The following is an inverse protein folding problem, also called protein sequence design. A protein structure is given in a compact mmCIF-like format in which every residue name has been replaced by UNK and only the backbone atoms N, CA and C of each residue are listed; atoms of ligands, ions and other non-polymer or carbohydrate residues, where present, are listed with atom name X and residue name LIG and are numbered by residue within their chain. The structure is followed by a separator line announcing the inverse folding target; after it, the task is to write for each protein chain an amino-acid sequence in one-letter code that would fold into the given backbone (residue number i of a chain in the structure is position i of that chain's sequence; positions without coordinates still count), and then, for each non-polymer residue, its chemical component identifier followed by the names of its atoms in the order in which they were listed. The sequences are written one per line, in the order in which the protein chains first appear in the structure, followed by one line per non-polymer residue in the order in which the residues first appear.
data_IF_851063889959
#
_entry.id   IF_851063889959
#
_cell.length_a   1.000
_cell.length_b   1.000
_cell.length_c   1.000
_cell.angle_alpha   90.00
_cell.angle_beta   90.00
_cell.angle_gamma   90.00
#
_symmetry.space_group_name_H-M   'P 1'
#
loop_
_entity.id
_entity.type
_entity.pdbx_description
1 polymer ?
#
# COMPACT_ATOMS: atom_id res chain seq x y z
N UNK A 1 23.09 -1.86 9.85
CA UNK A 1 23.09 -0.63 10.20
C UNK A 1 23.21 0.61 8.66
N UNK A 2 22.49 1.31 8.46
CA UNK A 2 23.03 2.29 7.73
C UNK A 2 24.08 3.32 8.26
N UNK A 3 25.00 3.68 6.92
CA UNK A 3 25.99 4.85 7.48
C UNK A 3 25.92 5.81 7.45
N UNK A 4 26.34 6.35 8.65
CA UNK A 4 25.88 7.47 8.89
C UNK A 4 25.78 9.16 8.23
N UNK A 5 26.13 8.67 7.09
CA UNK A 5 26.05 9.69 6.00
C UNK A 5 24.52 9.56 4.97
N UNK A 6 23.77 8.83 5.60
CA UNK A 6 22.67 8.51 5.10
C UNK A 6 21.33 8.72 5.86
N UNK A 7 21.59 9.72 7.03
CA UNK A 7 20.23 10.03 7.64
C UNK A 7 19.94 11.53 8.04
N UNK A 8 18.85 11.49 7.78
CA UNK A 8 18.27 13.22 7.63
C UNK A 8 18.43 13.95 8.44
N UNK A 9 18.25 15.30 8.15
CA UNK A 9 18.59 16.20 9.41
C UNK A 9 17.30 16.56 9.40
N UNK A 10 16.80 16.34 11.05
CA UNK A 10 15.20 17.02 11.75
C UNK A 10 14.98 18.11 11.24
N UNK A 11 13.47 18.50 10.49
CA UNK A 11 13.53 19.37 9.76
C UNK A 11 12.76 20.46 10.79
N UNK A 12 12.66 19.99 12.16
CA UNK A 12 12.13 21.16 13.31
C UNK A 12 13.31 21.88 14.01
N UNK A 13 14.22 21.45 14.11
CA UNK A 13 15.63 21.80 15.14
C UNK A 13 16.99 21.62 14.35
N UNK A 14 16.85 21.24 12.83
CA UNK A 14 18.25 21.33 12.14
C UNK A 14 19.53 20.00 13.23
N UNK A 15 18.71 19.58 14.17
CA UNK A 15 19.47 18.31 14.77
C UNK A 15 20.00 17.31 13.91
N UNK A 16 21.08 17.03 13.95
CA UNK A 16 21.61 15.66 13.06
C UNK A 16 21.90 14.34 14.20
N UNK A 17 21.00 14.34 15.52
CA UNK A 17 21.01 13.56 16.46
C UNK A 17 19.55 12.67 16.38
N UNK A 18 19.64 12.10 14.72
CA UNK A 18 18.06 11.31 14.80
C UNK A 18 18.53 9.87 14.45
N UNK A 19 17.45 8.80 15.23
CA UNK A 19 17.80 7.85 15.00
C UNK A 19 16.61 6.95 14.04
N UNK A 20 16.58 5.94 13.47
CA UNK A 20 15.57 5.22 12.73
C UNK A 20 14.92 4.77 13.72
N UNK A 21 13.30 5.24 14.01
CA UNK A 21 12.32 4.79 14.87
C UNK A 21 11.42 3.43 14.43
N UNK A 22 11.15 3.36 13.36
CA UNK A 22 10.57 2.11 12.55
C UNK A 22 11.05 2.23 11.15
N UNK A 23 11.30 0.69 10.85
CA UNK A 23 11.52 0.02 9.34
C UNK A 23 10.31 -0.78 9.08
N UNK A 24 9.33 -0.63 9.03
CA UNK A 24 8.53 -1.65 8.35
C UNK A 24 8.39 -2.08 7.00
N UNK A 25 8.79 -3.34 6.27
CA UNK A 25 9.01 -4.03 5.16
C UNK A 25 10.23 -2.92 4.69
N UNK A 26 11.20 -3.82 4.01
CA UNK A 26 12.66 -3.15 3.77
C UNK A 26 12.79 -2.35 2.20
N UNK A 27 11.68 -1.96 1.72
CA UNK A 27 11.58 -1.04 0.63
C UNK A 27 10.20 0.31 0.64
N UNK A 28 10.05 0.12 1.75
CA UNK A 28 9.63 1.63 2.03
C UNK A 28 10.09 3.03 1.44
N UNK A 29 9.01 4.29 0.57
CA UNK A 29 9.49 5.30 0.33
C UNK A 29 9.67 5.97 1.01
N UNK A 30 9.34 5.91 2.54
CA UNK A 30 9.14 7.07 3.70
C UNK A 30 9.31 6.51 4.95
N UNK A 31 10.23 6.97 5.59
CA UNK A 31 10.95 6.55 6.79
C UNK A 31 10.89 7.20 8.41
N UNK A 32 10.47 6.30 9.05
CA UNK A 32 10.31 6.96 10.32
C UNK A 32 11.22 7.29 11.21
N UNK A 33 11.58 8.71 11.39
CA UNK A 33 13.06 9.08 12.29
C UNK A 33 12.42 9.47 13.99
N UNK A 34 13.19 9.40 14.19
CA UNK A 34 13.33 9.94 16.13
C UNK A 34 14.07 10.65 16.17
N UNK A 35 13.84 12.16 16.55
CA UNK A 35 15.06 13.59 16.79
C UNK A 35 15.30 13.07 18.59
N UNK A 36 16.49 12.71 18.57
CA UNK A 36 16.77 12.84 20.27
C UNK A 36 16.67 13.84 20.79
N UNK A 37 16.85 15.25 20.10
CA UNK A 37 17.19 16.85 20.59
C UNK A 37 16.01 17.27 21.01
N UNK A 38 15.05 17.32 20.01
CA UNK A 38 13.58 17.99 19.97
C UNK A 38 12.31 16.81 20.48
N UNK A 39 13.25 15.41 20.40
CA UNK A 39 12.35 14.40 21.13
C UNK A 39 10.56 14.58 20.23
N UNK A 40 10.94 14.86 18.66
CA UNK A 40 9.66 14.35 17.77
C UNK A 40 10.24 13.66 16.74
N UNK A 41 9.02 12.93 16.34
CA UNK A 41 8.94 12.15 15.51
C UNK A 41 8.56 12.33 13.86
N UNK A 42 9.59 12.29 12.90
CA UNK A 42 9.21 13.16 11.82
C UNK A 42 9.48 11.69 10.81
N UNK A 43 8.92 12.15 9.22
CA UNK A 43 8.89 11.48 8.55
C UNK A 43 9.80 11.88 7.65
N UNK A 44 11.00 10.99 7.22
CA UNK A 44 11.72 11.63 5.78
C UNK A 44 11.51 10.28 4.50
N UNK A 45 10.75 11.34 3.73
CA UNK A 45 10.69 10.55 2.34
C UNK A 45 12.23 10.22 1.35
N UNK A 46 12.31 9.28 1.24
CA UNK A 46 13.58 8.80 0.23
C UNK A 46 13.13 9.05 -0.83
N UNK A 47 12.85 10.83 -1.16
CA UNK A 47 12.89 11.08 -2.62
C UNK A 47 13.67 11.25 -3.23
N UNK A 48 14.74 10.83 -4.23
CA UNK A 48 15.86 11.33 -4.68
C UNK A 48 15.28 12.36 -5.86
N UNK A 49 14.86 13.66 -5.72
CA UNK A 49 14.38 15.00 -6.18
C UNK A 49 15.24 15.29 -7.52
N UNK A 50 15.75 14.11 -8.19
CA UNK A 50 15.81 14.43 -9.47
C UNK A 50 14.90 13.70 -10.51
N UNK A 51 14.94 13.69 -11.41
CA UNK A 51 13.66 13.08 -12.39
C UNK A 51 14.72 11.89 -13.15
N UNK A 52 15.57 11.53 -11.88
CA UNK A 52 16.23 10.21 -12.05
C UNK A 52 16.13 9.25 -10.87
N UNK A 53 15.06 9.17 -10.71
CA UNK A 53 14.20 7.88 -9.99
C UNK A 53 14.55 6.83 -11.58
N UNK A 54 15.48 5.97 -11.69
CA UNK A 54 15.50 5.38 -13.00
C UNK A 54 14.47 4.98 -13.06
N UNK A 55 13.51 5.22 -14.17
CA UNK A 55 12.22 4.22 -14.54
C UNK A 55 12.47 3.04 -14.13
N UNK A 56 13.39 2.68 -14.01
CA UNK A 56 13.59 1.28 -13.56
C UNK A 56 13.39 0.88 -12.14
N UNK A 57 12.75 1.57 -11.13
CA UNK A 57 12.59 1.39 -9.40
C UNK A 57 11.22 1.06 -9.73
N UNK A 58 10.46 1.68 -10.78
CA UNK A 58 9.31 1.86 -10.96
C UNK A 58 8.44 1.03 -11.89
N UNK A 59 9.45 0.63 -12.72
CA UNK A 59 9.04 -0.36 -13.41
C UNK A 59 8.92 -1.48 -13.39
N UNK A 60 7.91 -2.38 -12.73
CA UNK A 60 7.49 -3.68 -12.56
C UNK A 60 6.04 -3.93 -11.79
N UNK A 61 5.41 -3.17 -11.40
CA UNK A 61 4.33 -3.63 -10.47
C UNK A 61 3.16 -3.71 -11.32
N UNK A 62 2.91 -4.89 -11.54
CA UNK A 62 1.60 -5.06 -12.34
C UNK A 62 0.64 -6.12 -11.51
N UNK A 63 1.20 -6.34 -10.54
CA UNK A 63 -0.44 -7.20 -9.61
C UNK A 63 -0.46 -6.70 -7.98
N UNK A 64 -1.23 -6.42 -7.47
CA UNK A 64 -1.53 -5.55 -6.32
C UNK A 64 -2.68 -6.56 -5.64
N UNK A 65 -1.89 -6.45 -4.49
CA UNK A 65 -2.95 -6.93 -3.23
C UNK A 65 -3.82 -6.02 -2.90
N UNK A 66 -5.19 -6.58 -2.36
CA UNK A 66 -5.51 -4.87 -1.46
C UNK A 66 -6.05 -6.16 -0.46
N UNK A 67 -5.91 -5.63 0.79
CA UNK A 67 -6.01 -6.90 2.23
C UNK A 67 -7.38 -5.60 2.82
N UNK A 68 -8.71 -6.08 2.63
CA UNK A 68 -9.52 -5.37 3.32
C UNK A 68 -10.50 -5.10 2.04
N UNK A 69 -11.48 -5.35 2.28
CA UNK A 69 -12.88 -5.35 1.10
C UNK A 69 -13.50 -3.75 1.18
N UNK A 70 -13.37 -3.34 2.15
CA UNK A 70 -14.81 -2.25 2.89
C UNK A 70 -14.05 -0.97 2.13
N UNK A 71 -14.78 0.25 2.65
CA UNK A 71 -15.33 1.55 1.61
C UNK A 71 -13.59 2.03 1.01
N UNK A 72 -12.68 1.67 1.68
CA UNK A 72 -11.06 2.71 1.26
C UNK A 72 -10.98 1.76 0.33
N UNK A 73 -10.21 0.39 0.88
CA UNK A 73 -10.01 -1.08 -0.14
C UNK A 73 -10.67 -1.03 -1.18
N UNK A 74 -12.10 -0.98 -1.42
CA UNK A 74 -12.70 -0.80 -2.72
C UNK A 74 -12.31 0.21 -3.38
N UNK A 75 -12.32 1.40 -3.28
CA UNK A 75 -11.85 2.57 -3.83
C UNK A 75 -10.06 2.37 -4.10
N UNK A 76 -9.25 2.13 -3.41
CA UNK A 76 -7.89 1.92 -3.89
C UNK A 76 -7.89 0.61 -4.77
N UNK A 77 -9.02 -0.68 -4.51
CA UNK A 77 -8.50 -1.77 -5.60
C UNK A 77 -9.21 -0.98 -6.88
N UNK A 78 -10.12 0.17 -7.19
CA UNK A 78 -10.50 0.31 -8.07
C UNK A 78 -9.88 1.66 -8.74
N UNK A 79 -9.18 2.11 -8.03
CA UNK A 79 -8.20 2.75 -8.68
C UNK A 79 -6.85 1.91 -9.93
N UNK A 80 -6.65 1.21 -8.87
CA UNK A 80 -5.58 0.50 -9.51
C UNK A 80 -5.53 -0.88 -10.79
N UNK A 81 -7.05 -0.83 -10.75
CA UNK A 81 -8.25 -1.35 -12.18
C UNK A 81 -8.04 -0.88 -13.27
N UNK A 82 -8.09 0.40 -12.82
CA UNK A 82 -8.56 1.90 -13.69
C UNK A 82 -7.46 1.99 -14.24
N UNK A 83 -6.11 1.88 -14.05
CA UNK A 83 -4.74 2.58 -14.32
C UNK A 83 -4.16 0.71 -15.05
N UNK A 84 -5.26 -0.30 -15.06
CA UNK A 84 -4.92 -1.35 -15.99
C UNK A 84 -4.17 -2.27 -14.96
N UNK A 85 -3.60 -2.09 -13.60
CA UNK A 85 -2.96 -3.42 -13.04
C UNK A 85 -4.09 -4.79 -12.64
N UNK A 86 -3.36 -5.83 -13.00
CA UNK A 86 -3.96 -6.85 -11.78
C UNK A 86 -4.55 -6.55 -10.46
N UNK A 87 -5.67 -6.88 -9.83
CA UNK A 87 -5.90 -6.44 -8.88
C UNK A 87 -6.42 -7.89 -7.99
N UNK A 88 -5.73 -8.79 -6.53
CA UNK A 88 -6.55 -9.33 -5.96
C UNK A 88 -7.37 -8.67 -4.72
N UNK A 89 -8.45 -8.65 -4.68
CA UNK A 89 -9.21 -8.12 -3.27
C UNK A 89 -9.42 -9.01 -2.20
N UNK A 90 -8.80 -9.05 -1.24
CA UNK A 90 -8.72 -10.09 -0.39
C UNK A 90 -9.90 -9.23 0.97
N UNK A 91 -10.48 -10.48 1.82
CA UNK A 91 -11.12 -9.86 3.01
C UNK A 91 -11.47 -11.50 3.61
N UNK A 92 -12.22 -11.46 4.57
CA UNK A 92 -12.09 -12.91 5.99
C UNK A 92 -13.67 -13.40 5.62
N UNK A 93 -14.22 -12.41 4.90
CA UNK A 93 -15.40 -13.21 4.44
C UNK A 93 -16.09 -13.15 2.91
N UNK A 94 -16.41 -14.12 2.53
CA UNK A 94 -16.78 -14.13 1.09
C UNK A 94 -18.18 -12.94 0.97
N UNK A 95 -19.45 -13.42 1.71
CA UNK A 95 -19.67 -12.02 1.61
C UNK A 95 -19.85 -10.76 1.33
N UNK A 96 -19.00 -10.38 2.29
CA UNK A 96 -18.58 -8.73 2.19
C UNK A 96 -18.09 -8.34 1.14
N UNK A 97 -17.09 -9.51 0.29
CA UNK A 97 -16.17 -9.51 -0.87
C UNK A 97 -17.06 -9.84 -1.87
N UNK A 98 -17.61 -10.31 -1.82
CA UNK A 98 -18.85 -10.67 -3.57
C UNK A 98 -19.89 -9.12 -3.38
N UNK A 99 -20.34 -8.72 -1.92
CA UNK A 99 -21.07 -7.37 -2.13
C UNK A 99 -20.08 -6.24 -2.93
N UNK A 100 -18.96 -5.92 -2.14
CA UNK A 100 -17.88 -4.83 -2.69
C UNK A 100 -17.08 -5.10 -3.57
N UNK A 101 -16.93 -6.08 -4.25
CA UNK A 101 -16.58 -6.59 -6.04
C UNK A 101 -17.16 -6.14 -6.69
N UNK A 102 -18.95 -6.84 -6.43
CA UNK A 102 -19.71 -6.31 -7.47
C UNK A 102 -19.87 -4.50 -7.51
N UNK A 103 -19.96 -4.01 -6.56
CA UNK A 103 -19.95 -2.52 -6.42
C UNK A 103 -18.69 -1.91 -6.73
N UNK A 104 -17.78 -2.36 -6.99
CA UNK A 104 -16.22 -2.15 -7.73
C UNK A 104 -16.64 -1.58 -9.12
N UNK A 105 -16.98 -2.88 -9.50
CA UNK A 105 -17.24 -3.43 -10.92
C UNK A 105 -18.41 -2.38 -11.62
N UNK A 106 -19.66 -1.89 -10.77
CA UNK A 106 -20.80 -1.66 -10.96
C UNK A 106 -20.03 0.44 -11.02
N UNK A 107 -19.58 0.60 -10.18
CA UNK A 107 -18.77 1.82 -10.34
C UNK A 107 -17.68 2.40 -11.60
N UNK A 108 -17.16 0.98 -12.17
CA UNK A 108 -16.18 1.16 -13.48
C UNK A 108 -17.55 1.35 -14.64
N UNK A 109 -18.52 0.86 -14.39
CA UNK A 109 -19.68 0.76 -15.47
C UNK A 109 -20.65 1.92 -15.50
N UNK A 110 -20.37 2.16 -14.57
CA UNK A 110 -20.83 3.92 -13.80
C UNK A 110 -19.71 5.13 -14.58
N UNK A 111 -18.53 5.06 -14.50
CA UNK A 111 -17.51 6.10 -15.25
C UNK A 111 -17.29 5.91 -16.62
N UNK A 112 -17.94 4.30 -17.21
CA UNK A 112 -17.74 4.12 -18.67
C UNK A 112 -18.87 5.12 -19.07
N UNK A 113 -20.04 4.96 -18.61
CA UNK A 113 -21.22 5.79 -19.34
C UNK A 113 -21.21 7.30 -18.85
N UNK A 114 -20.37 7.71 -18.30
CA UNK A 114 -19.99 9.25 -18.00
C UNK A 114 -19.17 9.91 -18.79
N UNK A 115 -18.63 8.97 -19.62
CA UNK A 115 -17.55 8.99 -20.34
C UNK A 115 -16.04 9.27 -19.64
N UNK A 116 -15.65 8.42 -18.57
CA UNK A 116 -14.44 9.23 -17.93
C UNK A 116 -13.60 7.80 -17.96
N UNK A 117 -13.87 6.77 -18.44
CA UNK A 117 -12.71 5.75 -19.19
C UNK A 117 -14.11 5.13 -20.52
N UNK A 118 -12.78 4.44 -20.99
CA UNK A 118 -12.86 3.73 -22.43
C UNK A 118 -13.48 2.39 -22.36
N UNK A 119 -14.67 1.93 -23.01
CA UNK A 119 -14.80 0.47 -23.18
C UNK A 119 -13.76 -0.25 -22.71
N UNK A 120 -12.91 -0.07 -23.40
CA UNK A 120 -11.90 -1.31 -23.37
C UNK A 120 -11.25 -1.21 -21.58
N UNK A 121 -11.20 -0.04 -21.02
CA UNK A 121 -10.61 0.06 -19.92
C UNK A 121 -11.49 -0.84 -18.77
N UNK A 122 -12.82 0.16 -19.08
CA UNK A 122 -13.80 -1.24 -17.88
C UNK A 122 -13.61 -2.55 -18.49
N UNK A 123 -13.04 -3.13 -19.44
CA UNK A 123 -13.61 -4.16 -19.50
C UNK A 123 -12.03 -5.41 -19.48
N UNK A 124 -11.28 -4.15 -19.52
CA UNK A 124 -10.15 -5.01 -18.88
C UNK A 124 -9.82 -5.08 -16.91
N UNK A 125 -10.26 -3.75 -16.69
CA UNK A 125 -10.76 -3.65 -15.30
C UNK A 125 -11.51 -4.86 -14.41
N UNK A 126 -12.44 -5.40 -15.36
CA UNK A 126 -13.47 -6.61 -15.13
C UNK A 126 -12.46 -7.58 -15.00
N UNK A 127 -11.96 -7.82 -16.24
CA UNK A 127 -10.77 -8.86 -16.02
C UNK A 127 -9.81 -9.39 -15.16
N UNK A 128 -9.36 -7.63 -14.69
CA UNK A 128 -8.45 -7.93 -13.71
C UNK A 128 -8.64 -7.62 -12.18
N UNK A 129 -10.00 -7.84 -11.82
CA UNK A 129 -10.16 -7.88 -10.23
C UNK A 129 -10.40 -9.32 -10.11
N UNK A 130 -9.47 -10.40 -9.17
CA UNK A 130 -9.49 -11.01 -8.62
C UNK A 130 -10.28 -11.36 -7.47
N UNK A 131 -10.83 -11.94 -6.41
CA UNK A 131 -11.42 -11.58 -5.35
C UNK A 131 -10.83 -13.41 -4.39
N UNK A 132 -10.62 -12.78 -3.37
CA UNK A 132 -10.27 -14.06 -2.47
C UNK A 132 -10.16 -13.76 -0.76
N UNK A 133 -10.60 -15.04 -0.36
CA UNK A 133 -10.70 -14.96 1.06
C UNK A 133 -9.23 -15.78 1.45
N UNK A 134 -8.19 -16.38 1.01
CA UNK A 134 -7.23 -16.72 1.17
C UNK A 134 -5.99 -16.21 0.82
N UNK A 135 -5.64 -15.92 2.27
CA UNK A 135 -4.23 -15.11 1.89
C UNK A 135 -2.89 -15.92 1.33
N UNK A 136 -2.92 -16.88 0.98
CA UNK A 136 -1.76 -17.56 0.28
C UNK A 136 -2.04 -17.19 -1.79
N UNK A 137 -3.26 -16.53 -1.77
CA UNK A 137 -3.34 -16.06 -3.17
C UNK A 137 -2.78 -13.96 -3.38
N UNK A 138 -2.39 -14.28 -2.20
CA UNK A 138 -1.26 -12.34 -1.76
C UNK A 138 0.09 -13.25 -2.49
N UNK A 139 0.19 -14.19 -2.67
CA UNK A 139 2.20 -14.77 -2.47
C UNK A 139 2.04 -14.45 -4.31
N UNK A 140 3.55 -14.21 -4.47
CA UNK A 140 3.97 -13.50 -6.00
C UNK A 140 3.53 -12.12 -6.77
N UNK A 141 2.78 -11.44 -5.54
CA UNK A 141 2.00 -10.27 -5.82
C UNK A 141 3.42 -9.06 -5.50
N UNK A 142 3.48 -8.15 -6.47
CA UNK A 142 4.44 -7.14 -6.84
C UNK A 142 4.39 -5.74 -5.27
N UNK A 143 3.05 -5.68 -4.82
CA UNK A 143 2.50 -4.82 -4.10
C UNK A 143 1.47 -5.28 -3.52
N UNK A 144 1.52 -4.89 -2.12
CA UNK A 144 0.28 -5.29 -1.33
C UNK A 144 0.30 -4.28 -0.41
N UNK A 145 -1.26 -4.10 -0.39
CA UNK A 145 -1.76 -2.54 0.46
C UNK A 145 -2.88 -3.45 1.48
N UNK A 146 -2.24 -3.19 2.94
CA UNK A 146 -3.38 -3.06 3.74
C UNK A 146 -4.31 -1.81 4.37
N UNK A 147 -5.78 -2.26 4.32
CA UNK A 147 -6.90 -1.45 3.83
C UNK A 147 -7.97 -2.01 5.12
N UNK A 148 -7.42 -2.91 6.77
CA UNK A 148 -8.32 -3.28 7.44
C UNK A 148 -8.56 -2.20 8.50
N UNK A 149 -9.55 -1.90 9.35
CA UNK A 149 -9.75 -1.33 10.81
C UNK A 149 -8.60 -0.92 11.64
N UNK A 150 -8.63 -0.01 11.79
CA UNK A 150 -7.74 0.81 12.60
C UNK A 150 -7.62 -0.14 13.91
N UNK A 151 -6.93 -1.18 14.17
CA UNK A 151 -6.95 -1.95 15.24
C UNK A 151 -5.48 -2.27 15.35
N UNK A 152 -4.58 -1.91 16.23
CA UNK A 152 -3.16 -2.31 16.31
C UNK A 152 -2.62 -3.83 15.79
N UNK A 153 -3.05 -4.16 16.98
CA UNK A 153 -3.22 -5.68 17.27
C UNK A 153 -3.38 -6.63 16.23
N UNK A 154 -4.29 -6.47 15.59
CA UNK A 154 -5.06 -6.88 14.45
C UNK A 154 -4.15 -6.82 13.11
N UNK A 155 -3.62 -5.46 12.78
CA UNK A 155 -2.74 -5.34 11.92
C UNK A 155 -1.17 -6.01 11.95
N UNK A 156 -0.30 -5.57 13.06
CA UNK A 156 0.42 -6.54 13.21
C UNK A 156 0.50 -8.06 13.06
N UNK A 157 -0.23 -8.41 13.35
CA UNK A 157 -1.07 -10.33 13.35
C UNK A 157 -0.83 -10.24 12.27
N UNK A 158 -1.93 -9.26 11.04
CA UNK A 158 -1.81 -9.53 9.71
C UNK A 158 -0.74 -9.30 8.78
N UNK A 159 0.09 -7.94 9.13
CA UNK A 159 1.29 -8.23 8.53
C UNK A 159 2.12 -9.50 8.66
N UNK A 160 2.29 -9.60 9.74
CA UNK A 160 3.05 -11.13 9.99
C UNK A 160 2.84 -12.01 8.98
N UNK A 161 1.32 -12.33 9.15
CA UNK A 161 1.19 -13.45 8.15
C UNK A 161 1.16 -13.11 6.39
N UNK A 162 1.11 -11.73 6.07
CA UNK A 162 1.56 -11.32 4.88
C UNK A 162 2.93 -11.34 4.35
N UNK A 163 3.49 -11.10 5.56
CA UNK A 163 5.43 -11.19 5.28
C UNK A 163 5.59 -12.36 5.21
N UNK A 164 4.91 -13.95 5.90
CA UNK A 164 5.06 -15.00 5.52
C UNK A 164 4.08 -15.73 4.46
N UNK A 165 3.71 -14.93 3.39
CA UNK A 165 3.27 -15.69 2.46
C UNK A 165 3.38 -14.81 0.97
N UNK A 166 4.44 -13.43 1.50
CA UNK A 166 4.68 -12.99 -0.15
C UNK A 166 6.01 -13.04 -0.20
N UNK A 167 6.50 -12.66 -1.64
CA UNK A 167 7.98 -12.85 -2.04
C UNK A 167 8.69 -12.04 -1.01
N UNK A 168 10.20 -11.80 -0.87
CA UNK A 168 11.21 -11.32 -0.56
C UNK A 168 10.67 -9.71 -1.12
N UNK A 169 10.66 -10.12 -2.60
CA UNK A 169 10.66 -8.50 -3.37
C UNK A 169 9.47 -7.77 -3.05
N UNK A 170 7.81 -8.54 -2.61
CA UNK A 170 6.67 -8.04 -2.61
C UNK A 170 7.17 -6.67 -1.76
N UNK A 171 5.93 -5.42 -1.78
CA UNK A 171 6.00 -4.36 -1.29
C UNK A 171 4.74 -4.59 -0.48
N UNK A 172 5.17 -4.50 1.10
CA UNK A 172 3.90 -4.65 1.78
C UNK A 172 3.91 -2.93 2.43
N UNK A 173 2.47 -2.66 2.06
CA UNK A 173 2.39 -0.92 2.33
C UNK A 173 0.95 -0.96 3.39
N UNK A 174 0.65 0.07 4.06
CA UNK A 174 -0.41 0.42 5.18
C UNK A 174 -0.84 1.47 4.45
N UNK A 175 -2.62 1.48 4.61
CA UNK A 175 -3.47 2.70 4.42
C UNK A 175 -4.09 3.17 5.77
N UNK A 176 -2.68 2.97 6.61
CA UNK A 176 -3.15 3.80 8.24
C UNK A 176 -2.87 5.27 7.82
N UNK A 177 -3.73 6.18 8.75
CA UNK A 177 -3.47 7.36 8.86
C UNK A 177 -2.67 7.67 10.50
N UNK A 178 -1.74 8.45 10.43
CA UNK A 178 -0.29 8.48 11.27
C UNK A 178 -1.50 9.18 13.30
N UNK A 179 -2.45 9.35 12.64
CA UNK A 179 -2.82 9.86 13.97
C UNK A 179 -3.40 8.52 15.39
N UNK A 180 -3.26 7.29 14.70
CA UNK A 180 -3.23 5.96 15.66
C UNK A 180 -1.85 5.33 15.86
N UNK A 181 -1.17 5.71 15.19
CA UNK A 181 0.67 5.61 15.61
C UNK A 181 1.26 6.06 17.07
N UNK A 182 0.28 6.51 17.57
CA UNK A 182 1.10 6.79 18.84
C UNK A 182 1.15 5.87 19.74
N UNK A 183 2.74 5.57 19.54
CA UNK A 183 3.48 4.84 21.12
C UNK A 183 3.80 5.46 22.12
#
# INVERSE_FOLDING_TARGET
MLSEKEKPICPFCDGKNVELYSSFGTAQLVRQYYCQNCKTVFESIRWSGTADASPEQTQGIQTVGVVGSGTMGSGIAQNFLQSGLSVTLYDIKDEILESNSRNIITNIEKMKVKGKITPEQAESANRNLKVSTKLTDLSGLDLIIEAVPEIKSLKIELFKKLDAVSDPETILATNTSLNNLKM
#
